data_IF_214362863475
#
_entry.id   IF_214362863475
#
_cell.length_a   1.000
_cell.length_b   1.000
_cell.length_c   1.000
_cell.angle_alpha   90.00
_cell.angle_beta   90.00
_cell.angle_gamma   90.00
#
_symmetry.space_group_name_H-M   'P 1'
#
loop_
_entity.id
_entity.type
_entity.pdbx_description
1 polymer ?
#
# COMPACT_ATOMS: atom_id res chain seq x y z
N UNK A 1 -4.83 8.82 10.55
CA UNK A 1 -3.85 7.62 10.89
C UNK A 1 -2.74 7.89 9.42
N UNK A 2 -1.87 7.22 10.41
CA UNK A 2 -0.36 7.55 9.32
C UNK A 2 0.06 5.91 9.05
N UNK A 3 0.02 6.36 7.64
CA UNK A 3 0.35 4.68 6.70
C UNK A 3 1.92 4.82 6.29
N UNK A 4 2.49 3.77 6.41
CA UNK A 4 3.44 3.70 5.31
C UNK A 4 3.42 2.81 3.92
N UNK A 5 4.03 3.05 2.50
CA UNK A 5 3.52 2.58 1.22
C UNK A 5 4.14 1.63 1.44
N UNK A 6 3.95 0.73 -0.28
CA UNK A 6 5.19 -0.04 -0.51
C UNK A 6 6.69 0.28 -0.46
N UNK A 7 6.67 1.46 -0.73
CA UNK A 7 8.19 2.10 -1.05
C UNK A 7 8.84 2.83 0.20
N UNK A 8 8.20 2.94 1.57
CA UNK A 8 8.39 3.24 2.64
C UNK A 8 8.40 5.30 2.44
N UNK A 9 7.36 5.43 1.61
CA UNK A 9 6.65 6.62 2.05
C UNK A 9 5.98 7.08 3.04
N UNK A 10 5.41 8.03 3.92
CA UNK A 10 4.74 8.03 5.12
C UNK A 10 3.64 9.38 4.09
N UNK A 11 2.54 8.79 4.76
CA UNK A 11 1.41 8.88 4.32
C UNK A 11 0.36 9.80 5.65
N UNK A 12 -0.15 10.95 5.98
CA UNK A 12 -0.61 10.83 6.77
C UNK A 12 -2.30 11.30 6.42
N UNK A 13 -3.31 11.34 7.68
CA UNK A 13 -4.39 11.62 7.15
C UNK A 13 -5.13 10.68 6.52
N UNK A 14 -4.81 9.31 5.99
CA UNK A 14 -5.20 8.60 4.91
C UNK A 14 -6.75 8.25 5.32
N UNK A 15 -7.14 7.84 4.44
CA UNK A 15 -8.62 6.81 4.20
C UNK A 15 -8.51 5.77 3.52
N UNK A 16 -9.30 4.75 4.00
CA UNK A 16 -9.25 3.41 3.98
C UNK A 16 -9.72 3.27 2.61
N UNK A 17 -9.52 2.62 1.67
CA UNK A 17 -10.48 2.73 0.43
C UNK A 17 -10.74 1.05 0.45
N UNK A 18 -9.99 0.06 0.27
CA UNK A 18 -10.79 -1.06 0.47
C UNK A 18 -9.78 -2.55 1.30
N UNK A 19 -10.08 -3.84 1.64
CA UNK A 19 -10.24 -4.33 0.50
C UNK A 19 -11.50 -5.46 0.32
N UNK A 20 -11.24 -6.03 -0.95
CA UNK A 20 -11.76 -7.90 -1.35
C UNK A 20 -11.24 -8.66 0.07
N UNK A 21 -11.64 -9.07 0.24
CA UNK A 21 -11.12 -10.81 1.65
C UNK A 21 -10.52 -11.15 0.86
N UNK A 22 -10.13 -11.80 -0.22
CA UNK A 22 -9.13 -12.59 -0.90
C UNK A 22 -7.55 -11.73 0.04
N UNK A 23 -7.63 -10.35 -0.52
CA UNK A 23 -6.18 -9.28 -0.44
C UNK A 23 -6.49 -8.80 0.81
N UNK A 24 -6.51 -9.39 1.92
CA UNK A 24 -6.75 -8.38 3.25
C UNK A 24 -5.02 -8.14 3.30
N UNK A 25 -3.96 -8.30 2.81
CA UNK A 25 -2.62 -7.90 3.12
C UNK A 25 -2.24 -6.81 2.32
N UNK A 26 -2.99 -6.36 1.09
CA UNK A 26 -2.64 -5.39 0.23
C UNK A 26 -4.06 -4.44 0.04
N UNK A 27 -3.71 -3.12 0.99
CA UNK A 27 -4.65 -2.24 1.42
C UNK A 27 -4.52 -1.63 0.59
N UNK A 28 -5.41 -0.54 0.16
CA UNK A 28 -5.44 0.55 -1.03
C UNK A 28 -5.97 2.17 0.09
N UNK A 29 -4.97 2.78 0.30
CA UNK A 29 -5.46 3.97 0.88
C UNK A 29 -5.49 5.71 0.22
N UNK A 30 -5.86 6.30 0.68
CA UNK A 30 -5.87 7.44 0.08
C UNK A 30 -5.59 8.26 0.69
N UNK A 31 -4.77 9.50 0.67
CA UNK A 31 -4.14 10.58 1.78
C UNK A 31 -5.19 11.52 1.39
N UNK A 32 -4.96 13.10 1.79
CA UNK A 32 -5.83 14.29 2.27
C UNK A 32 -5.75 14.96 0.56
N UNK A 33 -4.52 14.67 0.03
CA UNK A 33 -4.54 15.13 -1.55
C UNK A 33 -5.21 14.17 -2.44
N UNK A 34 -6.11 13.03 -2.23
CA UNK A 34 -7.05 12.10 -3.31
C UNK A 34 -5.63 11.09 -3.58
N UNK A 35 -4.02 11.19 -3.58
CA UNK A 35 -3.63 9.88 -4.25
C UNK A 35 -3.66 8.95 -3.73
N UNK A 36 -4.14 7.90 -4.24
CA UNK A 36 -4.14 6.68 -3.87
C UNK A 36 -2.54 5.90 -3.61
N UNK A 37 -2.09 4.88 -2.51
CA UNK A 37 -1.11 4.38 -2.61
C UNK A 37 -1.75 3.13 -1.94
N UNK A 38 -0.63 2.19 -2.00
CA UNK A 38 -0.70 0.80 -1.94
C UNK A 38 0.34 0.47 -0.26
N UNK A 39 -0.65 0.03 0.61
CA UNK A 39 0.07 -0.62 1.96
C UNK A 39 0.41 -1.93 2.22
N UNK A 40 1.09 -2.81 2.69
CA UNK A 40 0.77 -3.68 3.19
C UNK A 40 0.26 -3.58 4.75
N UNK A 41 -0.70 -4.64 4.95
CA UNK A 41 -1.11 -5.23 6.39
C UNK A 41 0.02 -5.27 7.42
N UNK A 42 0.29 -5.01 8.81
CA UNK A 42 1.50 -4.48 9.27
C UNK A 42 1.70 -6.37 9.69
N UNK A 43 0.60 -7.31 9.75
CA UNK A 43 1.31 -8.82 9.49
C UNK A 43 0.65 -9.59 8.68
N UNK A 44 1.18 -9.08 7.16
CA UNK A 44 0.54 -9.73 6.12
C UNK A 44 0.72 -11.22 6.14
N UNK A 45 -0.17 -12.29 6.77
CA UNK A 45 0.30 -13.78 6.76
C UNK A 45 -0.16 -14.54 5.35
N UNK A 46 0.35 -15.25 4.86
CA UNK A 46 0.10 -16.32 3.79
C UNK A 46 -1.29 -17.19 4.37
N UNK A 47 -2.53 -17.10 3.82
CA UNK A 47 -3.79 -17.12 3.96
C UNK A 47 -3.97 -18.52 2.80
N UNK A 48 -3.55 -18.38 1.29
CA UNK A 48 -3.71 -19.69 0.41
C UNK A 48 -2.11 -20.28 -0.57
N UNK A 49 -1.62 -18.76 -0.86
CA UNK A 49 -0.87 -18.71 -1.76
C UNK A 49 0.63 -17.81 -1.07
N UNK A 50 1.89 -18.34 -1.31
CA UNK A 50 3.11 -17.53 -0.76
C UNK A 50 3.37 -18.53 0.02
N UNK A 51 5.01 -18.07 0.23
CA UNK A 51 5.36 -18.95 1.58
C UNK A 51 6.37 -17.97 2.69
N UNK A 52 6.31 -18.44 3.54
CA UNK A 52 6.72 -17.81 4.78
C UNK A 52 8.28 -17.07 4.53
N UNK A 53 9.33 -17.76 3.66
CA UNK A 53 10.26 -17.43 3.12
C UNK A 53 10.22 -16.31 2.25
N UNK A 54 9.21 -16.57 1.43
CA UNK A 54 9.00 -15.58 0.21
C UNK A 54 8.32 -14.46 0.61
N UNK A 55 8.38 -13.10 1.47
CA UNK A 55 7.80 -12.06 1.73
C UNK A 55 7.96 -11.02 1.14
N UNK A 56 7.02 -10.31 0.59
CA UNK A 56 7.24 -8.81 0.43
C UNK A 56 8.22 -8.09 1.03
N UNK A 57 9.67 -7.60 0.25
CA UNK A 57 10.08 -6.51 0.48
C UNK A 57 10.13 -4.99 0.30
N UNK A 58 9.66 -4.18 1.53
CA UNK A 58 9.62 -2.84 1.11
C UNK A 58 10.69 -2.56 -0.13
N UNK A 59 10.03 -1.61 -1.31
CA UNK A 59 10.53 -0.59 -1.93
C UNK A 59 11.49 0.39 -1.27
N UNK A 60 12.17 1.10 -2.32
CA UNK A 60 12.48 2.18 -1.53
C UNK A 60 12.16 3.29 -2.46
N UNK A 61 12.38 4.77 -1.43
CA UNK A 61 11.43 5.70 -1.83
C UNK A 61 11.70 6.27 -3.77
N UNK A 62 13.38 5.66 -3.72
CA UNK A 62 13.63 5.69 -5.15
C UNK A 62 13.61 4.95 -6.15
N UNK A 63 13.18 4.14 -5.91
CA UNK A 63 12.04 2.89 -6.99
C UNK A 63 10.67 3.27 -7.34
N UNK A 64 10.43 4.13 -6.58
CA UNK A 64 8.82 4.51 -7.09
C UNK A 64 8.52 4.82 -8.72
N UNK A 65 7.72 4.27 -9.29
CA UNK A 65 7.22 4.60 -10.38
C UNK A 65 7.08 5.98 -10.70
N UNK A 66 7.37 6.89 -11.48
CA UNK A 66 6.89 8.03 -12.03
C UNK A 66 5.61 8.59 -11.87
N UNK A 67 4.56 7.97 -12.40
CA UNK A 67 2.86 8.31 -12.32
C UNK A 67 2.31 7.18 -10.78
N UNK A 68 3.21 6.34 -9.83
CA UNK A 68 2.75 6.31 -8.62
C UNK A 68 1.66 7.03 -7.88
N UNK A 69 1.59 7.99 -7.93
CA UNK A 69 1.21 9.50 -7.25
C UNK A 69 -0.09 10.12 -8.35
N UNK A 70 -0.22 9.20 -9.44
CA UNK A 70 -1.16 9.82 -10.28
C UNK A 70 -2.76 10.52 -9.64
N UNK A 71 -3.33 11.29 -9.64
CA UNK A 71 -4.42 11.65 -9.49
C UNK A 71 -5.54 11.78 -10.52
N UNK A 72 -6.15 11.36 -10.94
CA UNK A 72 -7.35 11.32 -11.82
C UNK A 72 -7.89 12.92 -11.53
N UNK A 73 -7.60 14.18 -12.32
CA UNK A 73 -7.87 15.25 -12.55
C UNK A 73 -9.43 15.01 -12.89
N UNK A 74 -10.65 15.71 -12.24
CA UNK A 74 -12.01 15.74 -12.33
C UNK A 74 -12.04 17.01 -13.37
#
# INVERSE_FOLDING_TARGET
MDFTDVYGIKHENCTLITPTEEYRRIIIFMDSVGRRFVAISPNPEPTKYGSAKSHWKQGKPNDVPKEYFHVDKK
#
